data_IF_710177478921
#
_entry.id   IF_710177478921
#
_cell.length_a   1.000
_cell.length_b   1.000
_cell.length_c   1.000
_cell.angle_alpha   90.00
_cell.angle_beta   90.00
_cell.angle_gamma   90.00
#
_symmetry.space_group_name_H-M   'P 1'
#
loop_
_entity.id
_entity.type
_entity.pdbx_description
1 polymer ?
#
# COMPACT_ATOMS: atom_id res chain seq x y z
N UNK A 1 -0.55 17.08 0.03
CA UNK A 1 -0.17 16.06 -1.42
C UNK A 1 -0.82 15.16 -1.54
N UNK A 2 -0.97 15.39 -3.06
CA UNK A 2 -2.14 14.24 -3.62
C UNK A 2 -1.28 13.08 -3.68
N UNK A 3 -1.77 11.79 -2.63
CA UNK A 3 -1.05 10.23 -2.50
C UNK A 3 -1.83 9.51 -3.56
N UNK A 4 -2.67 9.83 -4.04
CA UNK A 4 -2.83 8.59 -4.98
C UNK A 4 -2.58 9.29 -6.75
N UNK A 5 -1.55 9.26 -7.25
CA UNK A 5 -0.90 10.89 -7.96
C UNK A 5 -0.94 9.65 -9.02
N UNK A 6 -1.44 8.06 -9.21
CA UNK A 6 -1.09 7.29 -10.23
C UNK A 6 -2.10 7.56 -11.38
N UNK A 7 -1.55 7.36 -12.77
CA UNK A 7 -2.43 7.69 -13.85
C UNK A 7 -2.26 6.49 -14.92
N UNK A 8 -3.46 6.48 -15.82
CA UNK A 8 -3.26 5.44 -17.14
C UNK A 8 -1.77 5.57 -17.88
N UNK A 9 -0.61 7.08 -17.71
CA UNK A 9 0.30 7.00 -18.34
C UNK A 9 1.62 6.06 -17.74
N UNK A 10 0.92 6.02 -16.95
CA UNK A 10 2.16 4.97 -15.39
C UNK A 10 2.13 3.72 -15.93
N UNK A 11 0.97 3.24 -15.90
CA UNK A 11 0.83 1.56 -16.28
C UNK A 11 1.47 1.16 -17.71
N UNK A 12 1.34 -0.06 -17.41
CA UNK A 12 1.34 -0.58 -18.78
C UNK A 12 0.34 -0.75 -19.95
N UNK A 13 0.34 -1.59 -21.03
CA UNK A 13 -1.02 -1.21 -21.44
C UNK A 13 -2.19 -2.53 -21.13
N UNK A 14 -1.36 -3.53 -20.44
CA UNK A 14 -2.45 -4.26 -20.35
C UNK A 14 -2.46 -4.22 -18.28
N UNK A 15 -2.04 -3.27 -18.08
CA UNK A 15 -2.60 -2.96 -16.59
C UNK A 15 -3.80 -2.22 -16.11
N UNK A 16 -4.47 -2.29 -15.07
CA UNK A 16 -5.42 -1.70 -14.81
C UNK A 16 -5.78 -1.45 -13.20
N UNK A 17 -6.18 -0.66 -12.83
CA UNK A 17 -6.41 -0.30 -11.57
C UNK A 17 -6.82 -1.31 -11.13
N UNK A 18 -6.96 -1.54 -9.70
CA UNK A 18 -7.33 -2.03 -8.59
C UNK A 18 -7.90 -1.18 -7.38
N UNK A 19 -8.22 -1.95 -6.36
CA UNK A 19 -8.53 -0.82 -5.08
C UNK A 19 -7.21 -0.42 -4.61
N UNK A 20 -7.73 1.23 -3.95
CA UNK A 20 -6.54 2.21 -3.04
C UNK A 20 -6.79 2.27 -1.42
N UNK A 21 -6.14 2.72 -1.01
CA UNK A 21 -6.52 2.91 0.56
C UNK A 21 -5.25 3.99 0.64
N UNK A 22 -6.01 5.12 1.80
CA UNK A 22 -5.44 6.41 2.31
C UNK A 22 -5.29 6.20 3.90
N UNK A 23 -4.29 6.35 4.26
CA UNK A 23 -4.27 6.06 5.77
C UNK A 23 -2.98 7.17 6.24
N UNK A 24 -2.64 6.23 7.74
CA UNK A 24 -1.07 6.89 8.50
C UNK A 24 -0.38 5.44 8.41
N UNK A 25 0.57 5.00 7.66
CA UNK A 25 1.58 4.11 7.30
C UNK A 25 2.54 4.31 8.83
N UNK A 26 2.46 2.95 9.46
CA UNK A 26 3.74 2.58 10.60
C UNK A 26 4.58 2.08 9.92
N UNK A 27 5.56 2.81 9.89
CA UNK A 27 6.67 2.81 9.28
C UNK A 27 8.29 3.46 9.81
N UNK A 28 8.88 2.38 10.47
CA UNK A 28 10.12 3.12 11.18
C UNK A 28 10.98 3.43 9.91
N UNK A 29 11.61 5.06 10.05
CA UNK A 29 12.27 5.37 9.63
C UNK A 29 13.06 6.81 10.72
N UNK A 30 14.33 6.41 11.41
CA UNK A 30 15.31 7.13 11.82
C UNK A 30 14.52 7.04 13.64
N UNK A 31 13.86 8.48 13.96
CA UNK A 31 13.12 8.32 14.90
C UNK A 31 11.37 8.85 14.62
N UNK A 32 11.22 8.61 13.67
CA UNK A 32 10.04 9.71 13.32
C UNK A 32 9.03 7.42 12.59
N UNK A 33 7.84 7.43 13.21
CA UNK A 33 6.82 6.00 12.68
C UNK A 33 6.21 5.88 12.04
N UNK A 34 5.19 7.48 12.03
CA UNK A 34 3.85 7.94 11.63
C UNK A 34 4.18 8.84 9.94
N UNK A 35 3.75 7.95 9.07
CA UNK A 35 3.44 9.01 7.76
C UNK A 35 2.10 9.02 7.15
N UNK A 36 1.88 10.09 6.68
CA UNK A 36 0.31 9.76 5.47
C UNK A 36 0.62 9.27 4.55
N UNK A 37 0.30 8.29 4.08
CA UNK A 37 0.30 7.48 2.99
C UNK A 37 -1.12 6.95 2.63
N UNK A 38 -0.54 6.42 1.41
CA UNK A 38 -1.52 5.81 0.45
C UNK A 38 -1.12 3.94 -0.03
N UNK A 39 -2.07 3.30 -0.56
CA UNK A 39 -1.81 2.50 -0.88
C UNK A 39 -2.33 1.97 -2.41
N UNK A 40 -2.17 2.05 -3.41
CA UNK A 40 -2.48 1.80 -4.87
C UNK A 40 -2.17 0.76 -5.62
N UNK A 41 -3.14 -0.43 -6.12
CA UNK A 41 -3.14 -2.11 -6.85
C UNK A 41 -3.03 -1.45 -8.27
N UNK A 42 -2.51 -2.15 -8.97
CA UNK A 42 -2.95 -2.75 -9.87
C UNK A 42 -3.15 -4.38 -10.27
N UNK A 43 -4.01 -4.74 -11.53
CA UNK A 43 -4.26 -6.32 -11.95
C UNK A 43 -2.41 -6.80 -12.02
N UNK A 44 -1.14 -5.87 -11.90
CA UNK A 44 0.39 -6.17 -11.83
C UNK A 44 1.24 -6.52 -10.56
N UNK A 45 0.93 -4.72 -9.71
CA UNK A 45 1.43 -4.89 -8.99
C UNK A 45 0.85 -3.58 -7.90
N UNK A 46 1.13 -3.35 -7.00
CA UNK A 46 1.23 -2.41 -5.82
C UNK A 46 2.32 -1.69 -5.87
N UNK A 47 1.72 -0.25 -5.51
CA UNK A 47 2.01 0.86 -5.14
C UNK A 47 2.03 1.24 -3.39
N UNK A 48 3.19 2.09 -2.91
CA UNK A 48 3.18 2.60 -1.47
C UNK A 48 3.74 4.29 -2.07
N UNK A 49 2.88 5.38 -1.47
CA UNK A 49 3.24 6.38 -1.43
C UNK A 49 2.99 6.65 -0.49
N UNK A 50 4.33 7.71 0.29
CA UNK A 50 4.53 8.19 1.35
C UNK A 50 4.88 9.88 1.73
N UNK A 51 4.51 10.54 2.05
CA UNK A 51 4.87 11.95 2.85
C UNK A 51 5.17 12.05 3.59
N UNK A 52 6.92 11.84 3.05
CA UNK A 52 7.39 12.11 4.45
C UNK A 52 7.99 13.52 4.77
N UNK A 53 7.53 14.11 5.54
CA UNK A 53 7.56 15.55 6.15
C UNK A 53 7.42 16.61 4.33
N UNK A 54 6.74 16.38 3.30
CA UNK A 54 6.52 17.38 2.30
C UNK A 54 7.88 16.12 1.28
N UNK A 55 7.85 15.69 1.53
CA UNK A 55 8.90 14.44 0.38
C UNK A 55 8.22 13.66 0.30
N UNK A 56 8.01 13.61 -1.25
CA UNK A 56 7.07 12.14 -1.80
C UNK A 56 8.19 10.87 -1.93
N UNK A 57 7.59 9.77 -1.47
CA UNK A 57 8.72 8.55 -1.75
C UNK A 57 7.55 7.31 -1.76
N UNK A 58 7.14 7.33 -3.11
CA UNK A 58 6.99 6.02 -3.59
C UNK A 58 7.79 4.38 -3.74
N UNK A 59 7.20 3.53 -3.28
CA UNK A 59 7.94 2.10 -3.69
C UNK A 59 6.99 1.27 -4.40
N UNK A 60 7.58 0.49 -4.99
CA UNK A 60 6.02 -0.47 -5.85
C UNK A 60 7.18 -2.14 -5.15
N UNK A 61 5.86 -2.81 -5.17
CA UNK A 61 5.80 -3.84 -4.59
C UNK A 61 5.11 -5.23 -5.52
N UNK A 62 5.91 -5.97 -6.39
CA UNK A 62 5.16 -7.51 -7.01
C UNK A 62 4.54 -8.21 -5.96
N UNK A 63 3.37 -8.36 -6.25
CA UNK A 63 2.47 -9.49 -5.37
C UNK A 63 3.71 -10.58 -4.90
N UNK A 64 4.53 -11.17 -6.09
CA UNK A 64 4.90 -12.39 -5.48
C UNK A 64 5.83 -11.71 -4.04
N UNK A 65 6.33 -10.62 -3.81
CA UNK A 65 7.00 -9.92 -2.88
C UNK A 65 6.31 -9.77 -1.41
N UNK A 66 4.48 -9.93 -1.38
CA UNK A 66 3.78 -10.36 -0.48
C UNK A 66 3.54 -11.38 0.08
N UNK A 67 3.73 -11.49 1.77
CA UNK A 67 3.47 -12.98 1.98
C UNK A 67 2.04 -12.55 2.26
N UNK A 68 1.04 -11.96 3.27
CA UNK A 68 0.36 -12.13 3.42
C UNK A 68 -0.27 -10.74 3.41
N UNK A 69 -2.10 -10.45 3.40
CA UNK A 69 -2.46 -8.85 3.75
C UNK A 69 -3.76 -9.54 4.39
N UNK A 70 -3.46 -8.66 5.76
CA UNK A 70 -5.00 -8.54 6.76
C UNK A 70 -5.67 -7.75 7.32
N UNK A 71 -7.10 -7.72 7.95
CA UNK A 71 -7.17 -6.76 8.98
C UNK A 71 -7.28 -6.81 9.96
N UNK A 72 -6.43 -6.24 10.58
CA UNK A 72 -6.21 -6.47 12.45
C UNK A 72 -7.24 -5.03 13.04
N UNK A 73 -8.02 -4.66 13.75
CA UNK A 73 -8.53 -3.80 13.99
C UNK A 73 -8.88 -2.59 13.99
N UNK A 74 -8.94 -3.18 12.45
CA UNK A 74 -9.31 -1.91 11.33
C UNK A 74 -8.71 -1.49 10.92
N UNK A 75 -7.09 -1.62 10.88
CA UNK A 75 -5.88 -1.16 10.87
C UNK A 75 -5.06 -2.93 9.54
N UNK A 76 -5.12 -1.97 8.07
CA UNK A 76 -4.31 -3.16 7.49
C UNK A 76 -3.08 -3.20 7.85
N UNK A 77 -2.53 -4.54 7.91
CA UNK A 77 -1.32 -5.28 8.01
C UNK A 77 -0.93 -6.10 6.60
N UNK A 78 0.11 -5.64 6.42
CA UNK A 78 1.05 -6.29 4.99
C UNK A 78 2.27 -6.75 5.30
N UNK A 79 2.76 -8.30 5.26
CA UNK A 79 3.50 -8.57 5.34
C UNK A 79 4.51 -9.38 4.81
N UNK A 80 5.62 -8.78 4.72
CA UNK A 80 6.25 -8.96 3.32
C UNK A 80 7.94 -10.17 3.36
N UNK A 81 8.56 -11.09 3.02
CA UNK A 81 9.41 -12.22 3.29
C UNK A 81 10.49 -11.49 4.44
N UNK A 82 11.09 -12.28 4.88
CA UNK A 82 12.00 -12.65 5.84
C UNK A 82 12.79 -11.13 5.45
N UNK A 83 13.07 -10.54 6.26
CA UNK A 83 14.03 -9.50 6.56
C UNK A 83 13.69 -8.27 6.02
N UNK A 84 12.05 -8.32 5.53
CA UNK A 84 11.47 -6.78 5.26
C UNK A 84 10.52 -6.68 6.57
N UNK A 85 9.79 -7.27 6.89
CA UNK A 85 9.04 -7.24 8.29
C UNK A 85 7.91 -6.77 7.64
N UNK A 86 6.87 -6.46 8.41
CA UNK A 86 5.26 -6.26 8.45
C UNK A 86 5.26 -4.42 8.59
N UNK A 87 4.33 -4.01 7.17
CA UNK A 87 4.02 -2.39 7.43
C UNK A 87 2.04 -2.63 7.69
N UNK A 88 2.55 -1.89 8.54
CA UNK A 88 0.67 -1.49 8.73
C UNK A 88 0.06 -0.21 8.53
N UNK A 89 -0.77 -0.06 8.04
CA UNK A 89 -1.80 1.25 7.82
C UNK A 89 -2.65 1.20 8.94
N UNK A 90 -2.88 2.41 9.53
CA UNK A 90 -3.88 2.46 10.75
C UNK A 90 -4.62 4.05 10.21
N UNK A 91 -6.01 4.77 10.60
CA UNK A 91 -6.40 5.33 10.54
C UNK A 91 -6.73 5.36 9.15
N UNK A 92 -7.23 4.74 8.52
CA UNK A 92 -7.75 4.72 7.09
C UNK A 92 -9.00 5.84 7.03
N UNK A 93 -8.54 6.82 5.90
CA UNK A 93 -9.39 7.77 6.13
C UNK A 93 -10.25 7.63 4.41
N UNK A 94 -9.87 6.96 3.77
CA UNK A 94 -10.16 6.42 2.27
C UNK A 94 -10.27 5.31 1.90
N UNK A 95 -11.00 5.05 0.95
CA UNK A 95 -11.03 3.31 0.33
C UNK A 95 -11.58 2.49 1.47
N UNK A 96 -11.80 0.87 1.04
CA UNK A 96 -12.45 -0.05 1.44
C UNK A 96 -11.14 -1.20 1.83
N UNK A 97 -10.81 -1.04 3.12
CA UNK A 97 -9.99 -2.08 3.76
C UNK A 97 -10.36 -3.55 3.49
N UNK A 98 -11.37 -3.99 3.21
CA UNK A 98 -11.53 -5.18 3.33
C UNK A 98 -11.55 -5.63 2.07
N UNK A 99 -12.51 -4.95 1.20
CA UNK A 99 -11.99 -4.76 -0.85
C UNK A 99 -10.72 -4.84 -0.80
N UNK A 100 -9.17 -4.08 -0.28
CA UNK A 100 -8.31 -4.30 -0.55
C UNK A 100 -7.69 -5.49 -0.33
N UNK A 101 -7.73 -6.13 0.96
CA UNK A 101 -7.24 -7.17 1.12
C UNK A 101 -7.82 -8.41 0.73
N UNK A 102 -9.02 -8.58 0.11
CA UNK A 102 -9.65 -9.04 -0.85
C UNK A 102 -8.76 -9.02 -1.72
N UNK A 103 -8.57 -9.00 -2.78
CA UNK A 103 -8.27 -7.90 -4.01
C UNK A 103 -6.52 -8.20 -3.56
N UNK A 104 -5.56 -7.86 -2.71
CA UNK A 104 -4.14 -8.30 -2.60
C UNK A 104 -4.20 -9.67 -2.03
N UNK A 105 -4.97 -10.20 -1.50
CA UNK A 105 -5.40 -12.02 -1.15
C UNK A 105 -5.44 -13.05 -2.16
N UNK A 106 -5.93 -12.21 -3.16
CA UNK A 106 -6.47 -13.24 -4.51
C UNK A 106 -5.23 -12.70 -5.61
N UNK A 107 -4.23 -12.10 -5.15
CA UNK A 107 -3.18 -11.60 -6.26
C UNK A 107 -1.76 -12.45 -5.83
N UNK A 108 -1.65 -12.74 -4.72
CA UNK A 108 -0.55 -13.30 -3.69
C UNK A 108 -1.12 -15.32 -3.67
N UNK A 109 -1.94 -15.42 -4.69
CA UNK A 109 -2.15 -16.95 -4.61
C UNK A 109 -1.06 -17.63 -5.66
#
# INVERSE_FOLDING_TARGET
>A
MDLLNLTEADLYPTEKFGPSLVGTLLYKVRDQNYFPGAYMTTNERMFMNVDMNGEAYTRVFSYQDIVKAYLEDNNLIIEFPEGMGQIAMVDITSGDGEEFVNYLNDKIK
#
